data_IF_140925231067
#
_entry.id   IF_140925231067
#
_cell.length_a   1.000
_cell.length_b   1.000
_cell.length_c   1.000
_cell.angle_alpha   90.00
_cell.angle_beta   90.00
_cell.angle_gamma   90.00
#
_symmetry.space_group_name_H-M   'P 1'
#
loop_
_entity.id
_entity.type
_entity.pdbx_description
1 polymer ?
#
# COMPACT_ATOMS: atom_id res chain seq x y z
N UNK A 1 25.41 -8.84 -25.53
CA UNK A 1 25.07 -9.00 -24.07
C UNK A 1 25.93 -9.02 -23.12
N UNK A 2 26.02 -7.61 -22.26
CA UNK A 2 26.90 -8.03 -21.28
C UNK A 2 27.09 -8.99 -19.84
N UNK A 3 27.48 -9.80 -19.78
CA UNK A 3 27.31 -10.90 -18.56
C UNK A 3 28.07 -9.79 -17.31
N UNK A 4 27.00 -9.72 -16.46
CA UNK A 4 27.94 -9.32 -14.81
C UNK A 4 28.90 -9.80 -14.81
N UNK A 5 30.13 -9.47 -13.93
CA UNK A 5 31.29 -10.24 -13.56
C UNK A 5 31.41 -11.19 -12.70
N UNK A 6 31.95 -12.35 -12.64
CA UNK A 6 31.90 -13.50 -12.12
C UNK A 6 31.97 -13.12 -10.80
N UNK A 7 33.10 -12.14 -10.23
CA UNK A 7 33.50 -11.52 -8.99
C UNK A 7 32.14 -11.04 -7.87
N UNK A 8 31.12 -10.33 -8.32
CA UNK A 8 30.17 -9.54 -8.59
C UNK A 8 29.06 -10.67 -7.82
N UNK A 9 29.07 -11.59 -8.84
CA UNK A 9 28.01 -12.83 -8.87
C UNK A 9 27.94 -13.42 -7.72
N UNK A 10 29.74 -13.97 -7.48
CA UNK A 10 30.43 -15.00 -6.18
C UNK A 10 30.27 -14.02 -4.89
N UNK A 11 30.88 -12.96 -5.03
CA UNK A 11 31.01 -11.85 -3.69
C UNK A 11 29.72 -11.14 -3.35
N UNK A 12 28.57 -11.07 -4.12
CA UNK A 12 27.66 -10.36 -3.67
C UNK A 12 26.98 -10.49 -4.00
N UNK A 13 26.45 -11.80 -5.07
CA UNK A 13 24.78 -12.18 -5.14
C UNK A 13 24.40 -13.43 -4.41
N UNK A 14 25.50 -14.85 -4.46
CA UNK A 14 25.20 -15.84 -4.09
C UNK A 14 25.13 -16.10 -2.80
N UNK A 15 25.46 -14.75 -1.82
CA UNK A 15 25.97 -15.23 -0.42
C UNK A 15 24.49 -15.10 0.37
N UNK A 16 23.83 -14.25 -0.86
CA UNK A 16 21.80 -13.89 -0.39
C UNK A 16 21.36 -14.83 -1.04
N UNK A 17 21.38 -15.66 -2.08
CA UNK A 17 20.48 -16.54 -2.78
C UNK A 17 21.00 -18.07 -1.76
N UNK A 18 21.89 -18.40 -1.14
CA UNK A 18 21.98 -19.12 0.17
C UNK A 18 21.55 -18.74 1.46
N UNK A 19 20.88 -17.60 1.74
CA UNK A 19 19.95 -17.34 3.38
C UNK A 19 19.03 -17.84 2.72
N UNK A 20 18.24 -18.10 4.08
CA UNK A 20 16.89 -17.97 3.67
C UNK A 20 16.41 -17.23 4.06
N UNK A 21 15.41 -16.02 3.25
CA UNK A 21 14.41 -15.18 3.30
C UNK A 21 13.86 -15.08 4.81
N UNK A 22 13.85 -14.20 5.54
CA UNK A 22 12.88 -13.87 7.01
C UNK A 22 11.34 -14.46 6.43
N UNK A 23 11.07 -15.64 7.02
CA UNK A 23 9.26 -15.95 6.90
C UNK A 23 8.27 -15.04 6.93
N UNK A 24 8.60 -13.87 7.96
CA UNK A 24 7.58 -12.84 7.85
C UNK A 24 7.76 -12.03 6.63
N UNK A 25 8.78 -11.77 5.91
CA UNK A 25 9.10 -11.09 4.67
C UNK A 25 8.29 -12.25 3.61
N UNK A 26 8.34 -13.27 3.74
CA UNK A 26 7.73 -14.23 2.73
C UNK A 26 6.81 -14.69 2.71
N UNK A 27 5.88 -14.57 3.66
CA UNK A 27 4.84 -14.60 4.58
C UNK A 27 3.64 -13.06 3.72
N UNK A 28 4.81 -12.10 3.97
CA UNK A 28 3.51 -10.78 3.30
C UNK A 28 3.72 -10.53 1.86
N UNK A 29 4.55 -11.38 0.89
CA UNK A 29 4.97 -11.65 -0.34
C UNK A 29 3.92 -12.18 -1.08
N UNK A 30 3.44 -13.34 0.07
CA UNK A 30 2.46 -14.52 -0.76
C UNK A 30 1.16 -14.00 -0.52
N UNK A 31 0.84 -13.36 1.22
CA UNK A 31 -0.13 -12.82 1.42
C UNK A 31 -0.38 -11.51 0.69
N UNK A 32 0.63 -10.56 0.16
CA UNK A 32 0.00 -9.70 -0.93
C UNK A 32 -0.60 -9.62 -2.32
N UNK A 33 -0.47 -10.98 -2.63
CA UNK A 33 -0.69 -11.38 -3.90
C UNK A 33 -1.93 -11.57 -4.19
N UNK A 34 -2.93 -13.17 -3.04
CA UNK A 34 -3.84 -13.12 -2.66
C UNK A 34 -4.65 -12.71 -2.10
N UNK A 35 -4.63 -11.08 -1.36
CA UNK A 35 -5.28 -10.26 -0.72
C UNK A 35 -5.65 -9.21 -2.74
N UNK A 36 -4.39 -9.21 -2.51
CA UNK A 36 -4.66 -7.88 -4.11
C UNK A 36 -5.52 -8.53 -5.14
N UNK A 37 -5.70 -9.94 -5.39
CA UNK A 37 -6.52 -10.29 -6.53
C UNK A 37 -7.64 -10.95 -5.71
N UNK A 38 -8.16 -10.76 -4.33
CA UNK A 38 -9.50 -10.65 -4.05
C UNK A 38 -9.96 -9.15 -4.19
N UNK A 39 -8.99 -8.63 -3.49
CA UNK A 39 -9.60 -6.65 -4.04
C UNK A 39 -9.74 -6.68 -5.31
N UNK A 40 -8.96 -6.95 -6.19
CA UNK A 40 -9.04 -6.43 -7.94
C UNK A 40 -10.89 -7.53 -8.02
N UNK A 41 -10.75 -8.98 -7.47
CA UNK A 41 -11.64 -9.54 -8.32
C UNK A 41 -13.38 -8.79 -7.23
N UNK A 42 -13.23 -8.39 -6.18
CA UNK A 42 -14.43 -7.67 -5.76
C UNK A 42 -14.70 -6.09 -5.99
N UNK A 43 -13.73 -5.43 -6.52
CA UNK A 43 -13.84 -4.18 -6.79
C UNK A 43 -14.05 -4.08 -8.37
N UNK A 44 -13.42 -4.95 -9.32
CA UNK A 44 -13.58 -4.97 -10.66
C UNK A 44 -15.11 -5.87 -11.46
N UNK A 45 -15.53 -6.04 -10.21
CA UNK A 45 -16.74 -6.87 -10.61
C UNK A 45 -17.89 -6.64 -9.91
N UNK A 46 -18.15 -5.93 -8.97
CA UNK A 46 -19.19 -5.14 -8.15
C UNK A 46 -18.72 -3.81 -8.30
N UNK A 47 -17.71 -3.23 -8.63
CA UNK A 47 -17.69 -1.60 -7.87
C UNK A 47 -16.58 -1.27 -9.23
N UNK A 48 -15.90 0.04 -8.76
CA UNK A 48 -14.78 0.68 -9.66
C UNK A 48 -13.43 0.88 -8.81
N UNK A 49 -12.54 1.10 -9.60
CA UNK A 49 -11.42 1.74 -9.21
C UNK A 49 -11.64 2.82 -8.32
N UNK A 50 -12.57 4.35 -8.05
CA UNK A 50 -12.48 4.99 -8.16
C UNK A 50 -13.27 4.93 -6.28
N UNK A 51 -14.44 3.85 -6.41
CA UNK A 51 -15.06 3.30 -4.77
C UNK A 51 -13.52 2.64 -3.98
N UNK A 52 -13.04 2.15 -4.85
CA UNK A 52 -11.26 1.55 -3.84
C UNK A 52 -10.62 2.54 -3.01
N UNK A 53 -10.39 3.52 -4.34
CA UNK A 53 -9.75 4.50 -3.57
C UNK A 53 -10.15 5.23 -2.50
N UNK A 54 -11.56 5.71 -2.56
CA UNK A 54 -11.97 6.70 -1.95
C UNK A 54 -12.20 5.50 -0.52
N UNK A 55 -12.32 4.28 -0.28
CA UNK A 55 -12.15 2.86 1.11
C UNK A 55 -10.91 3.17 1.32
N UNK A 56 -10.28 3.07 0.32
CA UNK A 56 -8.64 3.18 1.00
C UNK A 56 -8.13 3.95 1.51
N UNK A 57 -8.55 5.19 1.16
CA UNK A 57 -8.73 7.26 2.15
C UNK A 57 -8.66 6.58 3.05
N UNK A 58 -10.62 6.21 3.21
CA UNK A 58 -11.12 6.36 4.63
C UNK A 58 -10.91 5.76 5.26
N UNK A 59 -9.95 4.56 5.06
CA UNK A 59 -9.97 3.54 5.86
C UNK A 59 -8.13 3.73 7.14
N UNK A 60 -7.67 4.46 5.95
CA UNK A 60 -6.36 5.69 6.65
C UNK A 60 -7.08 6.23 7.18
N UNK A 61 -7.55 6.66 7.02
CA UNK A 61 -8.29 8.20 7.32
C UNK A 61 -8.74 8.22 9.00
N UNK A 62 -8.05 6.84 9.41
CA UNK A 62 -9.50 6.50 10.83
C UNK A 62 -10.69 6.72 10.60
N UNK A 63 -11.77 6.45 8.83
CA UNK A 63 -13.08 7.06 9.03
C UNK A 63 -13.35 8.13 9.07
N UNK A 64 -12.56 9.35 9.14
CA UNK A 64 -12.95 10.96 8.66
C UNK A 64 -13.18 11.00 7.28
N UNK A 65 -13.65 12.23 7.14
CA UNK A 65 -13.84 12.59 5.84
C UNK A 65 -13.10 13.76 5.40
N UNK A 66 -12.57 13.70 4.07
CA UNK A 66 -11.48 14.35 3.49
C UNK A 66 -11.07 15.81 4.00
N UNK A 67 -11.88 16.34 4.74
CA UNK A 67 -11.22 17.70 5.81
C UNK A 67 -10.85 17.93 6.87
N UNK A 68 -10.01 16.54 7.22
CA UNK A 68 -9.64 16.31 8.87
C UNK A 68 -8.70 15.42 8.44
N UNK A 69 -7.30 15.49 8.78
CA UNK A 69 -6.52 14.07 8.55
C UNK A 69 -6.15 13.65 9.75
N UNK A 70 -6.42 12.51 9.75
CA UNK A 70 -6.05 11.51 10.99
C UNK A 70 -4.61 11.02 10.98
N UNK A 71 -3.74 11.76 12.18
CA UNK A 71 -1.98 11.06 12.39
C UNK A 71 -1.82 9.87 11.78
N UNK A 72 -3.10 8.87 11.97
CA UNK A 72 -2.73 7.33 11.50
C UNK A 72 -2.56 7.43 9.97
N UNK A 73 -2.99 8.30 8.91
CA UNK A 73 -2.89 8.54 8.22
C UNK A 73 -1.01 9.04 7.42
N UNK A 74 -1.20 9.84 7.99
CA UNK A 74 0.67 10.01 8.28
C UNK A 74 1.44 9.05 8.60
N UNK A 75 1.33 8.46 9.81
CA UNK A 75 1.88 7.39 10.22
C UNK A 75 2.06 6.19 8.76
N UNK A 76 1.03 5.77 8.37
CA UNK A 76 0.65 4.81 7.20
C UNK A 76 1.61 5.70 6.03
N UNK A 77 1.62 6.78 5.86
CA UNK A 77 2.71 7.40 4.72
C UNK A 77 4.29 7.76 4.85
N UNK A 78 4.16 7.37 6.29
CA UNK A 78 5.86 7.56 6.03
C UNK A 78 6.43 6.26 6.21
N UNK A 79 5.67 5.25 6.00
CA UNK A 79 6.31 3.92 5.23
C UNK A 79 7.13 3.68 3.73
N UNK A 80 6.43 4.94 3.06
CA UNK A 80 7.00 5.30 2.32
C UNK A 80 8.78 5.79 2.07
N UNK A 81 9.62 5.31 1.54
CA UNK A 81 10.83 5.47 1.72
C UNK A 81 10.81 7.31 1.26
N UNK A 82 9.87 7.88 0.21
CA UNK A 82 10.43 8.78 -0.05
C UNK A 82 9.63 10.14 0.82
N UNK A 83 8.76 9.51 1.34
CA UNK A 83 8.09 10.29 2.40
C UNK A 83 8.27 10.53 4.02
N UNK A 84 9.21 9.33 3.74
CA UNK A 84 9.76 9.06 5.37
C UNK A 84 10.46 10.03 6.43
N UNK A 85 11.79 10.80 5.21
CA UNK A 85 12.18 12.26 6.50
C UNK A 85 11.42 13.21 5.93
N UNK A 86 10.25 13.22 5.35
CA UNK A 86 9.76 14.70 4.94
C UNK A 86 8.90 15.08 6.77
N UNK A 87 8.95 16.91 6.33
CA UNK A 87 8.19 17.14 7.77
C UNK A 87 6.30 16.89 7.89
N UNK A 88 6.04 16.70 9.02
CA UNK A 88 4.43 16.19 8.90
C UNK A 88 3.43 17.31 7.96
N UNK A 89 4.23 19.19 8.03
CA UNK A 89 3.45 19.90 7.24
C UNK A 89 3.36 19.41 5.58
N UNK A 90 4.62 19.26 5.14
CA UNK A 90 5.01 18.72 4.05
C UNK A 90 3.82 16.74 3.60
N UNK A 91 3.85 16.38 4.49
CA UNK A 91 3.07 15.18 4.81
C UNK A 91 1.49 15.56 4.54
N UNK A 92 0.89 16.27 5.37
CA UNK A 92 -0.29 16.50 5.47
C UNK A 92 -0.56 17.24 4.29
N UNK A 93 0.08 17.92 3.25
CA UNK A 93 -0.46 19.02 1.99
C UNK A 93 -0.33 18.35 1.42
N UNK A 94 0.68 17.07 0.96
CA UNK A 94 0.61 15.84 -0.39
C UNK A 94 -0.61 14.96 0.20
N UNK A 95 -0.99 14.52 1.52
CA UNK A 95 -2.61 14.35 1.30
C UNK A 95 -3.40 15.10 0.71
N UNK A 96 -3.64 16.56 1.44
CA UNK A 96 -4.20 17.38 1.07
C UNK A 96 -4.51 17.63 -0.79
N UNK A 97 -3.54 17.65 -1.21
CA UNK A 97 -2.98 17.71 -2.56
C UNK A 97 -3.43 16.73 -3.66
N UNK A 98 -2.99 15.50 -2.89
CA UNK A 98 -3.00 14.32 -3.62
C UNK A 98 -4.10 13.06 -3.49
N UNK A 99 -4.89 13.23 -2.03
CA UNK A 99 -5.88 12.31 -1.93
C UNK A 99 -7.14 12.53 -1.86
N UNK A 100 -7.30 14.26 -1.53
CA UNK A 100 -8.88 14.62 -1.07
C UNK A 100 -8.81 15.84 -2.20
N UNK A 101 -7.96 16.49 -2.87
CA UNK A 101 -8.43 17.78 -3.73
C UNK A 101 -8.22 17.19 -5.40
N UNK A 102 -7.16 16.14 -5.32
CA UNK A 102 -7.34 15.48 -6.63
C UNK A 102 -7.83 14.02 -7.03
N UNK A 103 -8.44 13.58 -5.97
CA UNK A 103 -9.00 11.97 -5.67
C UNK A 103 -8.85 11.62 -7.17
N UNK A 104 -9.88 11.94 -8.46
CA UNK A 104 -10.15 11.27 -10.09
C UNK A 104 -8.62 11.19 -10.52
N UNK A 105 -7.98 12.06 -10.21
CA UNK A 105 -6.27 11.77 -10.84
C UNK A 105 -5.58 11.11 -10.58
N UNK A 106 -4.95 10.00 -11.07
CA UNK A 106 -3.94 8.73 -11.16
C UNK A 106 -4.61 7.49 -9.88
N UNK A 107 -5.69 7.33 -10.01
CA UNK A 107 -6.32 6.73 -9.02
C UNK A 107 -5.51 5.69 -9.10
N UNK A 108 -5.16 4.69 -10.18
CA UNK A 108 -4.48 3.31 -10.56
C UNK A 108 -3.07 3.45 -9.09
N UNK A 109 -2.55 4.68 -9.40
CA UNK A 109 -0.94 4.83 -8.71
C UNK A 109 -1.40 4.99 -7.19
N UNK A 110 -2.41 5.97 -7.02
CA UNK A 110 -2.64 5.98 -5.79
C UNK A 110 -2.93 4.71 -4.61
N UNK A 111 -3.82 3.85 -5.58
CA UNK A 111 -4.44 2.56 -4.87
C UNK A 111 -3.09 2.03 -4.80
N UNK A 112 -2.02 1.68 -5.61
CA UNK A 112 -0.63 0.81 -5.59
C UNK A 112 -0.23 1.39 -4.62
N UNK A 113 0.07 2.50 -4.26
CA UNK A 113 1.07 3.10 -3.19
C UNK A 113 -0.08 2.88 -2.21
N UNK A 114 -1.00 3.49 -1.71
CA UNK A 114 -1.74 2.93 -0.54
C UNK A 114 -1.40 1.71 0.42
N UNK A 115 -2.26 0.53 -0.92
CA UNK A 115 -2.26 -0.80 -0.81
C UNK A 115 -0.79 -1.49 -0.68
N UNK A 116 0.27 -0.89 -1.03
CA UNK A 116 1.99 -1.65 -1.21
C UNK A 116 2.54 -1.07 0.31
N UNK A 117 2.00 0.21 1.40
CA UNK A 117 2.23 0.42 2.19
C UNK A 117 1.82 0.03 3.10
N UNK A 118 0.35 -0.97 3.04
CA UNK A 118 -0.29 -1.38 4.37
C UNK A 118 0.62 -2.42 4.88
N UNK A 119 0.50 -2.93 6.04
CA UNK A 119 1.27 -4.12 6.69
C UNK A 119 0.18 -5.07 6.37
N UNK A 120 0.10 -6.41 6.17
CA UNK A 120 -0.47 -7.83 5.92
C UNK A 120 -1.44 -7.59 7.25
N UNK A 121 -1.51 -7.47 8.52
CA UNK A 121 -2.68 -7.24 9.31
C UNK A 121 -3.79 -5.57 9.00
N UNK A 122 -3.01 -4.94 8.59
CA UNK A 122 -4.25 -3.07 7.50
C UNK A 122 -4.67 -3.76 6.73
N UNK A 123 -4.21 -4.85 5.62
CA UNK A 123 -4.45 -5.23 4.73
C UNK A 123 -5.85 -6.45 4.75
N UNK A 124 -5.64 -7.27 5.93
CA UNK A 124 -6.53 -8.02 6.25
C UNK A 124 -7.57 -7.17 7.28
N UNK A 125 -7.64 -6.50 7.88
CA UNK A 125 -8.14 -5.38 8.38
C UNK A 125 -9.21 -4.24 7.48
N UNK A 126 -8.85 -4.09 6.38
CA UNK A 126 -9.25 -3.19 5.71
C UNK A 126 -10.75 -4.34 4.41
N UNK A 127 -10.08 -5.37 4.07
CA UNK A 127 -11.05 -6.79 3.43
C UNK A 127 -12.09 -7.01 4.75
N UNK A 128 -11.65 -7.37 5.62
CA UNK A 128 -12.69 -7.68 6.86
C UNK A 128 -13.70 -6.82 7.23
N UNK A 129 -13.04 -5.40 6.97
CA UNK A 129 -14.18 -4.47 7.05
C UNK A 129 -15.20 -4.09 5.80
N UNK A 130 -14.40 -4.05 4.90
CA UNK A 130 -15.62 -4.34 3.07
C UNK A 130 -16.12 -5.62 3.47
N UNK A 131 -16.07 -6.62 3.76
CA UNK A 131 -16.66 -7.59 3.69
C UNK A 131 -18.05 -7.56 5.24
N UNK A 132 -17.66 -7.03 5.65
CA UNK A 132 -18.97 -7.11 6.97
C UNK A 132 -19.78 -5.88 6.69
N UNK A 133 -19.46 -4.73 5.52
CA UNK A 133 -20.48 -3.91 5.18
C UNK A 133 -21.04 -4.33 4.10
N UNK A 134 -20.87 -5.61 3.25
CA UNK A 134 -21.20 -5.48 1.89
C UNK A 134 -22.36 -7.04 2.62
N UNK A 135 -22.78 -7.53 3.86
CA UNK A 135 -23.64 -8.39 4.59
C UNK A 135 -24.83 -7.28 4.99
N UNK A 136 -24.99 -6.12 4.97
CA UNK A 136 -26.03 -5.32 5.88
C UNK A 136 -26.33 -4.81 4.37
#
# INVERSE_FOLDING_TARGET
MNKLPEDVIINNILPFTYKPQNPVLLEDVRGFYIDKQFLENLYYTEFNDTILLYDLVRFCNSGLTSNSINPSFETILRRNPILSNKSTTFIVSYILSSFVTSVTHNVMTKIKILWGILTPRERTSFINRILFNLER
#
